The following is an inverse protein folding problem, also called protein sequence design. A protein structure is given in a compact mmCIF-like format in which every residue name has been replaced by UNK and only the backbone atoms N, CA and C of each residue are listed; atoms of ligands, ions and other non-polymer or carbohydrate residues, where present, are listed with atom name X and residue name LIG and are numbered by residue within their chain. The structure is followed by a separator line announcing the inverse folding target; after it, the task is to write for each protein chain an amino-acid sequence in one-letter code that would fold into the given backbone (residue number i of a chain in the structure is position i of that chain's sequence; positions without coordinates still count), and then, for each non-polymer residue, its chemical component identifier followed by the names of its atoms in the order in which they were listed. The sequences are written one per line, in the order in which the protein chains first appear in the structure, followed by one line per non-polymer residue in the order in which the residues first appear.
data_IF_474885571604
#
_entry.id   IF_474885571604
#
_cell.length_a   1.000
_cell.length_b   1.000
_cell.length_c   1.000
_cell.angle_alpha   90.00
_cell.angle_beta   90.00
_cell.angle_gamma   90.00
#
_symmetry.space_group_name_H-M   'P 1'
#
loop_
_entity.id
_entity.type
_entity.pdbx_description
1 polymer ?
#
# COMPACT_ATOMS: atom_id res chain seq x y z
N UNK A 1 12.82 93.23 -17.19
CA UNK A 1 12.66 92.96 -15.26
C UNK A 1 12.78 91.78 -14.90
N UNK A 2 12.91 90.83 -15.73
CA UNK A 2 12.86 89.50 -14.78
C UNK A 2 14.62 89.08 -14.34
N UNK A 3 16.02 90.02 -15.06
CA UNK A 3 17.14 89.81 -14.45
C UNK A 3 17.53 90.35 -12.68
N UNK A 4 16.75 91.42 -11.77
CA UNK A 4 16.79 91.52 -11.29
C UNK A 4 16.30 91.09 -9.85
N UNK A 5 14.94 90.30 -10.21
CA UNK A 5 14.43 89.43 -9.53
C UNK A 5 14.84 88.32 -8.93
N UNK A 6 15.77 87.74 -10.17
CA UNK A 6 16.99 86.40 -9.97
C UNK A 6 17.91 86.93 -8.96
N UNK A 7 18.53 88.16 -9.15
CA UNK A 7 19.45 88.31 -8.49
C UNK A 7 19.29 88.71 -7.32
N UNK A 8 18.39 88.85 -7.07
CA UNK A 8 17.79 89.63 -5.41
C UNK A 8 17.65 88.10 -4.68
N UNK A 9 16.68 87.46 -5.24
CA UNK A 9 16.54 85.39 -5.21
C UNK A 9 18.04 84.78 -4.76
N UNK A 10 18.55 85.24 -5.60
CA UNK A 10 19.91 84.74 -5.29
C UNK A 10 20.61 85.60 -3.80
N UNK A 11 20.47 86.51 -4.20
CA UNK A 11 21.38 87.42 -2.84
C UNK A 11 20.67 86.78 -1.39
N UNK A 12 19.37 86.58 -1.55
CA UNK A 12 18.59 85.79 -0.36
C UNK A 12 18.66 84.84 -0.37
N UNK A 13 18.91 83.81 -0.87
CA UNK A 13 19.06 82.19 -0.76
C UNK A 13 21.04 82.19 -0.27
N UNK A 14 21.87 83.38 -1.16
CA UNK A 14 22.68 83.29 -0.44
C UNK A 14 22.99 83.64 1.19
N UNK A 15 22.30 84.63 1.35
CA UNK A 15 21.92 85.22 3.16
C UNK A 15 21.57 84.19 3.57
N UNK A 16 20.79 83.08 3.21
CA UNK A 16 20.14 81.89 3.93
C UNK A 16 20.88 80.99 4.59
N UNK A 17 21.99 81.16 3.23
CA UNK A 17 23.05 79.85 3.04
C UNK A 17 23.63 79.71 4.65
N UNK A 18 24.73 78.58 4.50
CA UNK A 18 25.75 78.02 5.43
C UNK A 18 26.59 78.83 5.42
N UNK A 19 26.73 79.00 3.75
CA UNK A 19 28.30 79.68 3.42
C UNK A 19 28.37 81.07 3.64
N UNK A 20 27.02 82.09 4.03
CA UNK A 20 27.09 83.36 4.79
C UNK A 20 27.96 83.49 5.64
N UNK A 21 28.98 83.13 6.56
CA UNK A 21 29.61 83.24 8.20
C UNK A 21 31.21 83.26 7.24
N UNK A 22 30.93 82.43 6.05
CA UNK A 22 32.34 81.87 5.76
C UNK A 22 33.00 83.06 4.84
N UNK A 23 32.01 83.76 3.61
CA UNK A 23 31.87 84.66 3.24
C UNK A 23 32.44 86.02 3.57
N UNK A 24 31.88 86.52 4.55
CA UNK A 24 32.16 87.67 5.83
C UNK A 24 33.34 87.33 6.37
N UNK A 25 33.59 86.19 7.10
CA UNK A 25 34.91 85.80 7.44
C UNK A 25 36.30 86.33 5.87
N UNK A 26 35.86 85.83 4.95
CA UNK A 26 37.06 86.28 4.00
C UNK A 26 36.97 87.72 3.29
N UNK A 27 36.08 88.72 3.10
CA UNK A 27 35.52 89.96 2.89
C UNK A 27 36.01 90.66 3.93
N UNK A 28 36.00 90.69 5.20
CA UNK A 28 36.96 91.69 6.12
C UNK A 28 38.09 91.83 5.89
N UNK A 29 39.10 90.86 6.18
CA UNK A 29 40.13 90.71 5.98
C UNK A 29 40.51 91.27 4.40
N UNK A 30 39.61 90.70 3.54
CA UNK A 30 39.86 91.62 1.79
C UNK A 30 40.01 92.60 1.76
N UNK A 31 39.06 93.59 2.43
CA UNK A 31 38.77 95.40 2.89
C UNK A 31 39.56 95.35 4.12
N UNK A 32 40.24 95.16 4.98
CA UNK A 32 41.45 95.74 5.54
C UNK A 32 42.71 95.75 4.73
N UNK A 33 42.76 94.78 3.82
CA UNK A 33 44.11 94.41 2.77
C UNK A 33 43.94 95.69 1.73
N UNK A 34 42.62 95.74 1.03
CA UNK A 34 42.43 97.01 -0.12
C UNK A 34 42.62 98.15 0.46
N UNK A 35 42.22 98.43 1.99
CA UNK A 35 42.60 99.74 2.57
C UNK A 35 43.88 99.79 3.07
N UNK A 36 44.46 98.88 3.36
CA UNK A 36 46.11 99.16 3.58
C UNK A 36 46.86 99.71 2.37
N UNK A 37 46.57 98.58 0.71
CA UNK A 37 46.96 98.68 -0.05
C UNK A 37 46.88 100.28 -0.92
N UNK A 38 45.41 100.78 -0.88
CA UNK A 38 45.24 102.21 -1.24
C UNK A 38 45.99 103.07 -0.18
N UNK A 39 46.34 102.94 0.70
CA UNK A 39 47.09 104.31 1.58
C UNK A 39 48.25 103.36 1.75
N UNK A 40 49.03 102.56 1.01
CA UNK A 40 50.39 102.67 0.41
C UNK A 40 51.30 103.98 -0.28
N UNK A 41 50.82 104.79 -1.51
CA UNK A 41 51.03 105.89 -1.83
C UNK A 41 51.27 107.24 -0.94
N UNK A 42 50.90 107.20 0.00
CA UNK A 42 50.57 108.33 0.73
C UNK A 42 50.99 108.10 2.03
N UNK A 43 51.62 107.00 2.63
CA UNK A 43 52.37 106.57 4.07
C UNK A 43 53.76 107.42 3.74
N UNK A 44 53.42 108.51 4.53
CA UNK A 44 54.50 108.97 5.65
C UNK A 44 54.91 108.22 6.96
N UNK A 45 54.22 107.35 7.39
CA UNK A 45 54.15 107.13 8.53
C UNK A 45 53.70 105.33 8.91
N UNK A 46 55.28 104.49 9.20
CA UNK A 46 54.55 103.25 9.01
C UNK A 46 54.06 102.60 10.64
N UNK A 47 53.64 103.46 11.28
CA UNK A 47 52.68 103.28 12.80
C UNK A 47 50.95 102.79 12.58
N UNK A 48 50.57 103.47 11.53
CA UNK A 48 49.27 102.42 11.24
C UNK A 48 49.34 101.26 10.56
N UNK A 49 49.54 100.63 9.91
CA UNK A 49 49.83 99.26 9.62
C UNK A 49 50.35 98.31 10.67
N UNK A 50 51.42 98.83 11.77
CA UNK A 50 51.60 98.27 12.94
C UNK A 50 50.12 98.04 13.76
N UNK A 51 49.75 99.30 13.80
CA UNK A 51 48.39 99.46 14.46
C UNK A 51 47.67 98.57 14.24
N UNK A 52 47.18 98.31 12.34
CA UNK A 52 46.36 97.56 12.08
C UNK A 52 46.74 95.91 12.81
N UNK A 53 47.93 95.79 12.67
CA UNK A 53 48.62 94.18 12.81
C UNK A 53 48.05 94.02 14.52
N UNK A 54 48.56 94.80 14.97
CA UNK A 54 48.57 94.33 16.61
C UNK A 54 47.25 94.63 17.15
N UNK A 55 46.06 95.16 16.73
CA UNK A 55 44.78 95.31 16.87
C UNK A 55 44.37 94.19 16.52
N UNK A 56 44.76 93.84 15.24
CA UNK A 56 43.62 92.09 14.85
C UNK A 56 44.34 90.99 15.53
N UNK A 57 45.81 91.21 16.30
CA UNK A 57 45.95 89.89 17.08
C UNK A 57 45.43 90.32 19.05
N UNK A 58 44.98 91.51 18.66
CA UNK A 58 44.50 91.68 20.44
C UNK A 58 42.80 91.30 20.35
N UNK A 59 42.48 91.76 18.89
CA UNK A 59 40.91 91.52 19.24
C UNK A 59 40.91 90.01 18.69
N UNK A 60 41.95 89.13 18.14
CA UNK A 60 42.00 87.75 17.63
C UNK A 60 41.97 86.68 19.39
N UNK A 61 42.74 87.42 20.15
CA UNK A 61 42.94 86.69 21.18
C UNK A 61 41.64 87.40 22.52
N UNK A 62 41.70 88.53 22.92
CA UNK A 62 41.08 89.20 23.81
C UNK A 62 39.45 89.50 23.31
N UNK A 63 38.94 89.22 22.18
CA UNK A 63 37.70 89.31 21.70
C UNK A 63 37.22 90.55 21.90
N UNK A 64 35.94 90.42 22.18
CA UNK A 64 35.37 91.73 22.35
C UNK A 64 36.09 92.81 23.15
N UNK A 65 36.78 92.43 24.29
CA UNK A 65 37.80 93.56 25.09
C UNK A 65 38.72 94.27 24.02
N UNK A 66 39.35 93.03 23.28
CA UNK A 66 40.45 93.33 22.50
C UNK A 66 39.88 94.41 21.47
N UNK A 67 38.72 94.07 20.79
CA UNK A 67 38.16 94.86 19.68
C UNK A 67 38.05 96.60 20.30
N UNK A 68 37.41 96.54 21.92
CA UNK A 68 36.89 97.62 22.16
C UNK A 68 38.39 98.75 22.61
N UNK A 69 39.72 98.09 22.84
CA UNK A 69 40.90 98.32 23.13
C UNK A 69 41.09 98.95 21.80
N UNK A 70 41.32 98.03 20.46
CA UNK A 70 42.22 98.54 19.90
C UNK A 70 41.08 99.69 18.58
N UNK A 71 39.80 99.79 18.87
CA UNK A 71 39.00 101.24 18.46
C UNK A 71 39.47 101.86 18.89
N UNK A 72 39.45 101.85 20.27
CA UNK A 72 39.79 103.21 21.12
C UNK A 72 41.18 103.71 21.18
N UNK A 73 42.51 102.52 20.67
CA UNK A 73 43.74 103.13 20.15
C UNK A 73 43.92 103.80 18.64
N UNK A 74 42.73 103.23 18.22
CA UNK A 74 41.96 104.04 16.78
C UNK A 74 42.09 105.49 16.70
N UNK A 75 41.05 105.50 17.55
CA UNK A 75 40.58 106.39 18.15
C UNK A 75 41.56 107.69 18.32
N UNK A 76 42.14 107.28 19.63
CA UNK A 76 43.47 107.74 20.32
C UNK A 76 44.59 108.28 19.01
N UNK A 77 44.89 107.44 18.42
CA UNK A 77 45.90 107.72 16.94
C UNK A 77 45.52 108.98 16.13
N UNK A 78 43.89 108.82 16.19
CA UNK A 78 43.58 109.79 14.98
C UNK A 78 43.38 111.00 15.47
N UNK A 79 42.92 111.05 16.60
CA UNK A 79 42.86 112.48 17.79
C UNK A 79 44.72 113.19 17.96
N UNK A 80 45.44 112.12 17.90
CA UNK A 80 46.47 112.67 18.01
C UNK A 80 47.06 112.95 16.65
N UNK A 81 46.91 112.34 15.97
CA UNK A 81 47.49 112.74 14.34
C UNK A 81 46.54 114.27 13.83
N UNK A 82 45.08 114.29 14.28
CA UNK A 82 44.52 115.57 14.75
C UNK A 82 45.10 117.23 15.13
N UNK A 83 45.48 116.34 16.49
CA UNK A 83 46.12 117.50 16.99
C UNK A 83 47.40 118.60 17.12
N UNK A 84 48.01 116.89 16.09
CA UNK A 84 49.53 117.30 16.08
C UNK A 84 50.18 117.30 14.84
N UNK A 85 48.96 116.73 14.11
CA UNK A 85 49.26 117.14 12.74
C UNK A 85 48.98 118.18 11.26
N UNK A 86 50.04 118.23 10.58
CA UNK A 86 50.03 119.13 9.07
C UNK A 86 48.05 119.23 8.71
N UNK A 87 47.58 120.11 8.56
CA UNK A 87 46.22 120.28 8.48
C UNK A 87 45.64 119.60 6.97
N UNK A 88 46.62 119.69 5.69
CA UNK A 88 46.31 119.92 4.40
C UNK A 88 45.66 118.42 3.76
N UNK A 89 45.66 117.31 5.23
CA UNK A 89 45.13 115.73 4.60
C UNK A 89 44.78 115.21 5.30
N UNK A 90 43.75 116.00 6.37
CA UNK A 90 42.92 115.41 7.65
C UNK A 90 41.59 114.50 6.95
N UNK A 91 40.63 115.16 6.28
CA UNK A 91 39.91 114.17 5.74
C UNK A 91 39.87 113.00 5.22
N UNK A 92 41.18 113.38 4.58
CA UNK A 92 41.69 111.74 3.60
C UNK A 92 42.06 110.56 4.18
N UNK A 93 42.70 111.29 6.06
CA UNK A 93 43.05 109.91 6.60
C UNK A 93 42.05 109.57 7.73
N UNK A 94 41.26 110.87 8.25
CA UNK A 94 39.96 110.11 8.66
C UNK A 94 39.53 109.12 8.22
N UNK A 95 38.69 109.36 6.76
CA UNK A 95 38.33 108.98 5.52
C UNK A 95 39.37 106.75 5.78
N UNK A 96 40.14 106.76 5.96
CA UNK A 96 40.87 105.63 5.55
C UNK A 96 40.97 105.08 7.00
N UNK A 97 41.23 105.84 8.08
CA UNK A 97 40.40 105.75 9.63
C UNK A 97 39.75 105.01 9.94
N UNK A 98 38.06 105.61 9.27
CA UNK A 98 37.19 105.01 9.66
C UNK A 98 37.15 103.51 8.29
N UNK A 99 37.51 103.73 7.17
CA UNK A 99 37.42 102.51 6.47
C UNK A 99 38.11 101.36 7.37
N UNK A 100 39.50 101.69 8.08
CA UNK A 100 40.19 100.63 8.59
C UNK A 100 39.04 100.07 9.57
N UNK A 101 38.89 100.95 10.12
CA UNK A 101 37.90 100.53 11.55
C UNK A 101 36.76 99.73 11.53
N UNK A 102 35.60 100.26 10.21
CA UNK A 102 34.96 99.29 9.98
C UNK A 102 35.36 97.94 9.09
N UNK A 103 36.19 98.07 8.14
CA UNK A 103 36.79 97.06 7.89
C UNK A 103 37.76 95.76 9.16
N UNK A 104 37.81 96.70 9.86
CA UNK A 104 38.34 95.56 11.30
C UNK A 104 37.07 95.35 11.84
N UNK A 105 36.22 95.87 12.36
CA UNK A 105 34.60 95.73 13.13
C UNK A 105 34.36 94.29 12.31
N UNK A 106 33.77 94.85 10.95
CA UNK A 106 33.30 93.61 9.88
C UNK A 106 33.83 92.27 10.27
N UNK A 107 35.35 92.57 10.39
CA UNK A 107 36.20 91.06 10.35
C UNK A 107 35.66 90.72 12.04
N UNK A 108 36.04 91.24 12.99
CA UNK A 108 35.94 91.12 14.31
C UNK A 108 34.31 90.20 13.95
N UNK A 109 33.07 90.74 14.15
CA UNK A 109 32.09 90.34 13.67
C UNK A 109 31.81 89.55 13.00
N UNK A 110 32.47 89.11 11.86
CA UNK A 110 32.47 87.64 11.29
C UNK A 110 33.07 86.18 11.65
N UNK A 111 34.13 86.55 12.23
CA UNK A 111 34.67 86.23 13.17
C UNK A 111 34.00 85.14 14.28
N UNK A 112 32.93 86.31 15.30
CA UNK A 112 31.67 85.71 16.41
C UNK A 112 31.31 85.54 15.83
N UNK A 113 30.44 85.40 14.69
CA UNK A 113 29.48 84.61 13.82
C UNK A 113 30.15 83.40 13.49
N UNK A 114 30.97 83.24 12.91
CA UNK A 114 31.56 82.01 12.38
C UNK A 114 31.71 80.92 13.93
N UNK A 115 32.28 81.26 14.86
CA UNK A 115 32.83 80.56 15.97
C UNK A 115 31.35 80.08 16.56
N UNK A 116 30.08 80.79 16.81
CA UNK A 116 28.34 80.65 16.81
C UNK A 116 27.92 79.66 16.31
N UNK A 117 28.49 79.40 14.83
CA UNK A 117 27.94 78.63 13.78
C UNK A 117 28.52 77.06 13.76
N UNK A 118 30.00 76.97 14.48
CA UNK A 118 30.37 76.17 14.17
C UNK A 118 30.58 75.42 16.02
N UNK A 119 30.03 76.09 16.95
CA UNK A 119 29.27 75.31 18.04
C UNK A 119 27.92 74.86 17.94
N UNK A 120 27.07 75.55 16.82
CA UNK A 120 25.74 74.96 16.68
C UNK A 120 25.79 74.35 16.11
N UNK A 121 27.16 73.55 14.55
CA UNK A 121 27.06 72.82 14.07
C UNK A 121 27.35 71.39 15.08
N UNK A 122 28.81 71.68 15.73
CA UNK A 122 29.35 71.03 16.69
C UNK A 122 27.88 69.53 17.39
N UNK A 123 27.09 70.93 18.21
CA UNK A 123 25.85 70.35 18.68
C UNK A 123 24.99 69.79 18.01
N UNK A 124 24.40 70.22 17.23
CA UNK A 124 23.49 69.55 15.97
C UNK A 124 24.45 68.32 15.65
N UNK A 125 25.64 67.90 15.25
CA UNK A 125 26.42 66.62 14.85
C UNK A 125 26.30 66.20 16.06
N UNK A 126 26.24 66.30 17.59
CA UNK A 126 26.46 65.67 18.35
C UNK A 126 25.33 65.04 18.63
N UNK A 127 24.22 65.70 18.38
CA UNK A 127 22.96 65.20 18.69
C UNK A 127 22.12 63.86 17.74
N UNK A 128 23.04 64.65 16.14
CA UNK A 128 22.44 63.25 15.06
C UNK A 128 23.35 61.96 15.38
N UNK A 129 24.52 62.15 15.90
CA UNK A 129 25.15 60.92 16.34
C UNK A 129 24.68 60.44 17.50
N UNK A 130 24.05 61.12 18.33
CA UNK A 130 23.55 60.45 19.25
C UNK A 130 22.25 59.70 19.50
N UNK A 131 21.35 60.49 18.32
CA UNK A 131 20.07 60.04 17.45
C UNK A 131 20.15 58.55 16.84
N UNK A 132 21.40 58.29 16.16
CA UNK A 132 21.59 57.75 15.23
C UNK A 132 22.20 56.28 16.39
N UNK A 133 23.10 56.45 17.37
CA UNK A 133 23.41 55.61 17.94
C UNK A 133 22.29 55.09 18.93
N UNK A 134 21.17 55.67 19.22
CA UNK A 134 20.01 55.31 19.75
C UNK A 134 19.22 54.42 18.45
N UNK A 135 19.11 54.55 17.58
CA UNK A 135 18.18 54.29 16.32
C UNK A 135 19.13 53.28 15.98
N UNK A 136 20.15 53.10 15.50
CA UNK A 136 21.10 51.67 15.81
C UNK A 136 21.15 50.29 17.12
N UNK A 137 20.83 50.92 17.97
CA UNK A 137 20.36 50.15 19.23
C UNK A 137 19.29 49.46 18.88
N UNK A 138 18.07 50.61 18.89
CA UNK A 138 16.84 49.98 18.67
C UNK A 138 16.19 49.08 17.72
N UNK A 139 17.54 49.43 16.32
CA UNK A 139 17.29 48.39 15.31
C UNK A 139 17.87 46.64 15.19
N UNK A 140 18.78 46.99 16.09
CA UNK A 140 19.69 45.54 16.87
C UNK A 140 18.56 45.03 17.83
N UNK A 141 18.39 45.67 18.59
CA UNK A 141 17.01 45.00 19.84
C UNK A 141 15.89 44.21 18.89
N UNK A 142 15.18 45.13 17.52
CA UNK A 142 14.52 44.68 16.93
C UNK A 142 15.47 43.44 16.24
N UNK A 143 15.95 43.28 16.08
CA UNK A 143 16.92 42.00 14.87
C UNK A 143 16.74 41.07 15.55
N UNK A 144 17.06 41.28 16.61
CA UNK A 144 17.49 40.33 18.15
C UNK A 144 16.11 39.59 18.13
N UNK A 145 15.19 40.62 18.52
CA UNK A 145 13.75 39.83 18.77
C UNK A 145 13.03 39.02 17.08
N UNK A 146 13.36 39.91 16.10
CA UNK A 146 12.72 39.01 15.43
C UNK A 146 13.58 37.13 14.58
N UNK A 147 15.17 37.61 15.02
CA UNK A 147 15.74 36.64 15.03
C UNK A 147 15.23 35.29 16.27
N UNK A 148 15.03 35.55 17.26
CA UNK A 148 14.22 34.88 18.46
C UNK A 148 12.94 34.02 17.91
N UNK A 149 12.11 34.65 17.26
CA UNK A 149 10.75 34.78 16.77
C UNK A 149 10.92 33.03 15.55
N UNK A 150 11.89 33.81 14.74
CA UNK A 150 12.31 32.88 13.65
C UNK A 150 12.66 31.65 14.27
N UNK A 151 13.98 31.19 15.14
CA UNK A 151 14.56 30.14 15.82
C UNK A 151 13.16 29.13 15.94
N UNK A 152 12.08 30.37 16.77
CA UNK A 152 10.96 29.50 17.86
C UNK A 152 10.35 28.90 16.29
N UNK A 153 9.82 29.27 15.93
CA UNK A 153 9.13 29.02 14.53
C UNK A 153 9.83 27.97 13.82
N UNK A 154 11.48 27.78 13.13
CA UNK A 154 12.16 26.69 13.17
C UNK A 154 12.16 25.71 14.04
N UNK A 155 11.58 25.64 14.92
CA UNK A 155 11.84 24.35 15.91
C UNK A 155 10.82 24.28 15.99
N UNK A 156 9.15 24.58 16.24
CA UNK A 156 7.84 23.99 15.63
C UNK A 156 7.72 23.38 14.53
N UNK A 157 8.31 24.11 13.52
CA UNK A 157 8.50 23.25 11.80
C UNK A 157 9.18 21.81 12.21
N UNK A 158 10.30 21.80 12.90
CA UNK A 158 10.99 20.95 12.76
C UNK A 158 10.37 19.46 13.37
N UNK A 159 9.84 19.75 14.79
CA UNK A 159 9.48 19.45 15.44
C UNK A 159 7.64 18.44 14.34
N UNK A 160 6.47 19.64 13.89
CA UNK A 160 5.96 19.26 13.23
C UNK A 160 6.55 18.41 12.03
N UNK A 161 7.61 18.17 11.57
CA UNK A 161 8.42 17.54 10.78
C UNK A 161 8.70 16.43 11.07
N UNK A 162 9.13 16.24 12.31
CA UNK A 162 9.20 14.69 13.45
C UNK A 162 8.34 14.21 13.31
N UNK A 163 6.70 14.72 13.77
CA UNK A 163 5.55 14.09 14.11
C UNK A 163 5.24 13.34 12.62
N UNK A 164 4.99 14.60 11.47
CA UNK A 164 4.42 13.94 10.16
C UNK A 164 5.51 12.59 9.89
N UNK A 165 6.79 12.83 10.10
CA UNK A 165 7.27 11.47 9.52
C UNK A 165 6.73 10.25 10.78
N UNK A 166 6.89 10.95 12.12
CA UNK A 166 6.43 9.29 12.45
C UNK A 166 4.82 8.75 12.08
N UNK A 167 4.07 9.43 11.74
CA UNK A 167 2.57 9.50 11.16
C UNK A 167 3.25 8.41 9.93
N UNK A 168 3.75 9.27 9.21
CA UNK A 168 4.21 8.37 8.61
C UNK A 168 4.67 6.91 8.54
N UNK A 169 5.47 6.98 9.40
CA UNK A 169 6.15 5.30 9.67
C UNK A 169 4.81 4.32 10.08
N UNK A 170 3.99 4.84 11.01
CA UNK A 170 2.79 4.55 11.26
C UNK A 170 2.25 3.89 10.01
N UNK A 171 1.96 5.09 9.42
CA UNK A 171 0.93 4.43 8.41
C UNK A 171 1.42 3.55 7.72
N UNK A 172 2.93 3.35 6.90
CA UNK A 172 3.25 2.26 6.36
C UNK A 172 3.12 0.69 7.25
N UNK A 173 3.45 1.06 8.34
CA UNK A 173 3.38 -0.25 8.86
C UNK A 173 1.74 -0.92 9.25
N UNK A 174 0.67 0.18 8.97
CA UNK A 174 -0.40 -0.18 8.92
C UNK A 174 -0.71 -0.59 7.52
N UNK A 175 -0.26 -0.21 6.42
CA UNK A 175 -0.11 -1.02 5.05
C UNK A 175 0.63 -1.97 4.50
N UNK A 176 1.45 -2.31 5.76
CA UNK A 176 2.36 -3.54 5.57
C UNK A 176 1.40 -5.13 5.99
N UNK A 177 1.10 -4.41 6.99
CA UNK A 177 -0.13 -5.43 8.34
C UNK A 177 -1.14 -5.32 7.23
N UNK A 178 -2.05 -4.59 6.57
CA UNK A 178 -3.05 -4.91 5.96
C UNK A 178 -2.67 -5.66 4.24
N UNK A 179 -1.67 -5.63 4.32
CA UNK A 179 -1.13 -6.60 2.93
C UNK A 179 -1.30 -7.85 3.46
N UNK A 180 -0.23 -7.80 4.95
CA UNK A 180 -0.27 -9.39 4.98
C UNK A 180 -1.48 -9.82 5.62
N UNK A 181 -2.55 -9.20 6.02
CA UNK A 181 -3.96 -9.89 6.13
C UNK A 181 -4.36 -10.11 4.62
N UNK A 182 -4.39 -9.33 3.57
CA UNK A 182 -5.32 -9.45 2.69
C UNK A 182 -4.25 -10.64 1.86
N UNK A 183 -3.36 -11.14 2.22
CA UNK A 183 -2.49 -11.82 1.85
C UNK A 183 -2.76 -13.71 2.47
N UNK A 184 -2.93 -13.58 3.52
CA UNK A 184 -3.50 -14.67 4.42
C UNK A 184 -5.20 -14.84 4.00
N UNK A 185 -5.94 -13.82 4.22
CA UNK A 185 -7.28 -13.91 3.40
C UNK A 185 -7.29 -14.36 2.05
N UNK A 186 -6.70 -14.41 0.89
CA UNK A 186 -6.61 -15.00 -0.38
C UNK A 186 -6.23 -16.28 -0.29
N UNK A 187 -5.07 -16.85 0.31
CA UNK A 187 -4.35 -18.06 0.54
C UNK A 187 -5.92 -19.12 1.37
N UNK A 188 -6.20 -18.06 2.61
CA UNK A 188 -7.48 -18.66 2.85
C UNK A 188 -9.09 -19.24 1.91
N UNK A 189 -8.74 -18.22 1.05
CA UNK A 189 -10.25 -18.52 -0.30
C UNK A 189 -9.53 -19.62 -0.79
N UNK A 190 -8.53 -19.32 -1.37
CA UNK A 190 -8.10 -20.04 -2.54
C UNK A 190 -7.72 -21.64 -1.75
N UNK A 191 -7.65 -21.93 -0.66
CA UNK A 191 -7.83 -23.31 0.18
C UNK A 191 -9.33 -23.41 0.02
N UNK A 192 -9.77 -23.09 0.42
CA UNK A 192 -11.62 -23.69 0.55
C UNK A 192 -12.30 -23.26 -0.77
N UNK A 193 -11.88 -22.78 -1.62
CA UNK A 193 -12.13 -22.69 -3.38
C UNK A 193 -11.32 -24.18 -3.60
N UNK A 194 -10.22 -24.86 -3.20
CA UNK A 194 -10.55 -25.83 -3.97
C UNK A 194 -11.04 -27.19 -2.82
N UNK A 195 -10.95 -26.77 -1.87
CA UNK A 195 -11.85 -27.69 -0.86
C UNK A 195 -13.50 -27.94 -1.33
N UNK A 196 -14.12 -27.20 -2.03
CA UNK A 196 -15.19 -26.65 -2.66
C UNK A 196 -15.13 -27.84 -3.93
N UNK A 197 -14.39 -27.57 -4.66
CA UNK A 197 -14.58 -27.99 -5.82
C UNK A 197 -13.98 -29.61 -5.72
N UNK A 198 -13.38 -29.81 -4.65
CA UNK A 198 -13.32 -31.32 -4.20
C UNK A 198 -14.21 -31.71 -3.75
N UNK A 199 -15.03 -31.19 -2.90
CA UNK A 199 -17.00 -31.90 -2.27
C UNK A 199 -17.49 -31.54 -3.62
N UNK A 200 -17.85 -30.71 -4.94
CA UNK A 200 -17.88 -30.95 -5.97
C UNK A 200 -18.29 -32.15 -6.63
N UNK A 201 -16.73 -32.46 -7.10
CA UNK A 201 -16.23 -33.56 -7.11
C UNK A 201 -16.92 -34.57 -6.82
N UNK A 202 -16.93 -35.07 -5.73
CA UNK A 202 -17.23 -35.76 -4.91
C UNK A 202 -18.78 -36.01 -4.55
N UNK A 203 -19.65 -35.04 -4.75
CA UNK A 203 -20.84 -35.18 -4.99
C UNK A 203 -21.64 -35.62 -6.64
N UNK A 204 -20.71 -34.97 -7.59
CA UNK A 204 -20.84 -35.46 -8.67
C UNK A 204 -20.81 -37.12 -8.81
N UNK A 205 -19.66 -37.78 -8.37
CA UNK A 205 -19.64 -39.00 -8.07
C UNK A 205 -20.30 -39.87 -7.79
N UNK A 206 -21.03 -39.14 -6.25
CA UNK A 206 -22.16 -40.02 -5.63
C UNK A 206 -23.53 -39.74 -6.50
N UNK A 207 -23.70 -39.00 -7.16
CA UNK A 207 -24.45 -38.68 -7.72
C UNK A 207 -24.91 -39.40 -8.79
N UNK A 208 -23.62 -39.58 -10.09
CA UNK A 208 -23.76 -41.08 -11.12
C UNK A 208 -23.80 -42.67 -9.84
N UNK A 209 -23.38 -42.76 -8.80
CA UNK A 209 -23.65 -43.72 -8.30
C UNK A 209 -25.08 -44.44 -7.64
N UNK A 210 -25.53 -43.15 -7.37
CA UNK A 210 -27.41 -43.04 -6.91
C UNK A 210 -27.78 -43.44 -8.33
N UNK A 211 -27.74 -43.08 -9.04
CA UNK A 211 -27.95 -43.35 -10.75
C UNK A 211 -28.42 -44.92 -11.24
N UNK A 212 -26.75 -44.79 -11.09
CA UNK A 212 -26.58 -46.17 -11.13
C UNK A 212 -27.28 -47.51 -10.24
N UNK A 213 -27.36 -46.80 -9.16
CA UNK A 213 -28.27 -47.92 -7.83
C UNK A 213 -29.58 -47.81 -8.06
N UNK A 214 -30.51 -47.12 -8.80
CA UNK A 214 -31.39 -47.09 -9.13
C UNK A 214 -31.95 -47.50 -10.11
N UNK A 215 -30.85 -47.34 -11.49
CA UNK A 215 -31.24 -48.51 -12.57
C UNK A 215 -30.83 -49.84 -12.02
N UNK A 216 -30.05 -50.05 -11.28
CA UNK A 216 -30.10 -51.56 -10.34
C UNK A 216 -31.40 -52.07 -9.93
N UNK A 217 -31.76 -51.10 -9.20
CA UNK A 217 -33.08 -51.35 -8.30
C UNK A 217 -34.25 -51.51 -9.88
N UNK A 218 -34.49 -50.75 -10.47
CA UNK A 218 -35.39 -50.87 -11.68
C UNK A 218 -35.02 -51.71 -12.05
N UNK A 219 -33.93 -52.55 -12.62
CA UNK A 219 -33.69 -53.80 -13.07
C UNK A 219 -33.99 -55.13 -12.58
N UNK A 220 -33.81 -54.88 -10.91
CA UNK A 220 -34.61 -55.75 -10.24
C UNK A 220 -36.18 -55.88 -10.32
N UNK A 221 -36.31 -54.79 -9.76
CA UNK A 221 -38.19 -54.77 -10.12
C UNK A 221 -38.70 -55.30 -10.79
N UNK A 222 -38.04 -54.86 -12.24
CA UNK A 222 -38.09 -55.60 -13.78
C UNK A 222 -38.40 -57.22 -13.71
N UNK A 223 -37.28 -57.94 -13.39
CA UNK A 223 -36.86 -59.18 -13.02
C UNK A 223 -37.99 -59.59 -11.87
N UNK A 224 -38.59 -58.97 -10.60
CA UNK A 224 -39.30 -59.51 -10.13
C UNK A 224 -40.33 -59.71 -10.49
N UNK A 225 -40.74 -58.59 -11.21
CA UNK A 225 -42.47 -58.94 -12.36
C UNK A 225 -42.00 -59.91 -12.95
N UNK A 226 -41.16 -60.03 -13.96
CA UNK A 226 -41.17 -61.19 -14.66
C UNK A 226 -41.20 -62.64 -14.40
N UNK A 227 -40.59 -62.59 -12.98
CA UNK A 227 -40.16 -63.59 -12.48
C UNK A 227 -41.76 -63.87 -11.21
N UNK A 228 -43.09 -63.27 -11.21
CA UNK A 228 -44.12 -63.25 -10.85
C UNK A 228 -44.90 -63.50 -11.61
N UNK A 229 -44.50 -63.57 -12.91
CA UNK A 229 -45.52 -63.59 -14.34
C UNK A 229 -45.18 -64.82 -14.56
N UNK A 230 -43.80 -65.41 -14.70
CA UNK A 230 -43.74 -66.77 -14.68
C UNK A 230 -44.12 -67.82 -13.86
N UNK A 231 -44.09 -67.33 -12.78
CA UNK A 231 -44.80 -68.30 -11.51
C UNK A 231 -46.03 -68.44 -11.64
N UNK A 232 -46.84 -67.24 -11.84
CA UNK A 232 -48.22 -67.17 -12.44
C UNK A 232 -48.63 -67.97 -13.46
N UNK A 233 -47.63 -68.23 -14.37
CA UNK A 233 -48.14 -69.19 -15.69
C UNK A 233 -48.07 -70.27 -15.52
N UNK A 234 -46.80 -70.42 -14.27
CA UNK A 234 -46.65 -71.97 -14.13
C UNK A 234 -47.66 -72.32 -12.93
N UNK A 235 -48.26 -71.53 -12.17
CA UNK A 235 -49.47 -72.06 -11.54
C UNK A 235 -50.75 -72.16 -12.03
N UNK A 236 -51.04 -71.48 -13.54
CA UNK A 236 -51.94 -71.49 -14.38
C UNK A 236 -52.15 -73.03 -14.81
N UNK A 237 -50.94 -73.48 -15.34
CA UNK A 237 -50.36 -74.53 -15.67
C UNK A 237 -50.52 -75.96 -14.53
N UNK A 238 -49.95 -75.78 -13.53
CA UNK A 238 -50.09 -76.63 -12.19
C UNK A 238 -51.60 -76.94 -12.20
N UNK A 239 -52.40 -75.73 -12.23
CA UNK A 239 -54.08 -76.01 -11.51
C UNK A 239 -54.61 -76.37 -13.22
N UNK A 240 -54.35 -76.62 -14.03
CA UNK A 240 -54.92 -77.19 -15.51
C UNK A 240 -54.57 -78.69 -15.56
N UNK A 241 -53.21 -78.80 -15.04
CA UNK A 241 -52.73 -80.56 -15.03
C UNK A 241 -53.14 -81.44 -14.06
N UNK A 242 -53.68 -80.08 -12.46
CA UNK A 242 -54.49 -80.48 -11.33
C UNK A 242 -55.74 -80.94 -11.99
N UNK A 243 -56.46 -80.30 -12.63
CA UNK A 243 -57.93 -80.79 -13.16
C UNK A 243 -58.05 -81.91 -13.72
N UNK A 244 -57.09 -81.70 -14.89
CA UNK A 244 -56.95 -82.77 -15.52
C UNK A 244 -56.28 -84.39 -15.51
N UNK A 245 -54.93 -84.16 -14.40
CA UNK A 245 -55.17 -85.39 -13.36
C UNK A 245 -56.50 -85.59 -12.55
N UNK A 246 -57.38 -84.94 -11.79
CA UNK A 246 -58.83 -85.27 -11.44
C UNK A 246 -59.44 -86.14 -12.76
N UNK A 247 -59.44 -85.24 -13.63
CA UNK A 247 -60.78 -86.12 -14.28
C UNK A 247 -60.54 -87.45 -14.69
N UNK A 248 -58.70 -87.60 -15.38
CA UNK A 248 -58.22 -88.66 -15.61
C UNK A 248 -58.44 -89.98 -14.49
N UNK A 249 -58.36 -89.24 -13.38
CA UNK A 249 -58.45 -90.55 -12.14
C UNK A 249 -59.78 -90.52 -11.84
N UNK A 250 -60.98 -89.80 -12.15
CA UNK A 250 -62.37 -90.28 -12.27
C UNK A 250 -62.82 -91.20 -13.33
N UNK A 251 -62.08 -90.65 -14.62
CA UNK A 251 -62.22 -91.52 -15.14
C UNK A 251 -61.57 -93.07 -15.46
N UNK A 252 -60.64 -92.91 -14.78
CA UNK A 252 -59.73 -94.11 -14.51
C UNK A 252 -60.42 -94.89 -13.33
N UNK A 253 -61.58 -94.33 -12.28
CA UNK A 253 -62.35 -94.55 -11.13
C UNK A 253 -63.92 -94.97 -12.19
N UNK A 254 -64.49 -94.50 -12.90
CA UNK A 254 -65.12 -95.24 -13.61
C UNK A 254 -65.18 -96.25 -14.22
N UNK A 255 -64.39 -96.12 -15.34
CA UNK A 255 -63.70 -97.69 -16.29
C UNK A 255 -63.35 -98.52 -15.02
N UNK A 256 -62.50 -98.57 -14.03
CA UNK A 256 -62.72 -99.55 -12.86
C UNK A 256 -63.88 -100.27 -12.33
N UNK A 257 -65.11 -98.94 -12.02
CA UNK A 257 -66.46 -99.73 -11.69
C UNK A 257 -66.96 -99.89 -12.90
N UNK A 258 -67.15 -99.93 -14.16
CA UNK A 258 -67.27 -100.55 -15.08
C UNK A 258 -66.56 -101.86 -15.43
N UNK A 259 -65.03 -101.98 -15.52
CA UNK A 259 -64.33 -103.13 -15.07
C UNK A 259 -64.92 -103.92 -14.12
N UNK A 260 -65.09 -103.68 -13.08
CA UNK A 260 -65.92 -104.35 -12.19
C UNK A 260 -66.96 -104.91 -12.06
N UNK A 261 -68.03 -104.12 -12.68
CA UNK A 261 -69.55 -104.58 -13.24
C UNK A 261 -69.58 -105.51 -14.26
N UNK A 262 -68.00 -105.47 -15.06
CA UNK A 262 -68.27 -106.07 -16.68
C UNK A 262 -68.07 -107.46 -15.19
N UNK A 263 -66.51 -107.66 -14.39
CA UNK A 263 -66.02 -108.99 -13.93
C UNK A 263 -67.24 -109.32 -12.94
N UNK A 264 -68.15 -108.69 -12.68
CA UNK A 264 -69.49 -108.95 -11.62
C UNK A 264 -70.45 -109.57 -13.09
N UNK A 265 -70.54 -109.43 -13.71
CA UNK A 265 -71.28 -109.64 -14.84
C UNK A 265 -70.75 -111.37 -15.75
N UNK A 266 -69.35 -111.17 -15.78
CA UNK A 266 -68.17 -112.27 -16.31
C UNK A 266 -68.26 -113.30 -14.95
N UNK A 267 -68.74 -113.14 -13.71
CA UNK A 267 -68.36 -113.95 -12.70
C UNK A 267 -70.01 -114.62 -12.24
N UNK A 268 -71.19 -113.65 -12.95
CA UNK A 268 -72.43 -114.40 -12.58
C UNK A 268 -72.60 -115.35 -13.52
N UNK A 269 -71.79 -115.24 -15.19
CA UNK A 269 -72.20 -115.94 -16.00
C UNK A 269 -71.15 -117.38 -16.67
N UNK A 270 -70.54 -117.79 -15.20
CA UNK A 270 -68.94 -118.62 -15.17
C UNK A 270 -68.88 -119.28 -14.13
N UNK A 271 -69.71 -119.70 -14.03
CA UNK A 271 -70.12 -120.76 -12.63
C UNK A 271 -70.83 -122.60 -13.29
N UNK A 272 -69.74 -122.78 -14.89
CA UNK A 272 -69.61 -123.98 -14.88
C UNK A 272 -68.09 -123.83 -15.92
N UNK A 273 -66.90 -124.67 -15.48
CA UNK A 273 -65.79 -125.07 -15.93
C UNK A 273 -65.04 -123.97 -16.52
N UNK A 274 -63.80 -124.18 -15.99
CA UNK A 274 -62.36 -124.94 -16.93
C UNK A 274 -61.51 -123.21 -16.83
N UNK A 275 -60.69 -123.12 -16.50
CA UNK A 275 -59.11 -122.88 -16.62
C UNK A 275 -58.55 -121.82 -16.94
N UNK A 276 -57.37 -120.92 -16.28
CA UNK A 276 -56.53 -120.06 -17.18
C UNK A 276 -55.57 -120.60 -16.49
N UNK A 277 -54.51 -120.73 -17.52
CA UNK A 277 -52.77 -120.25 -18.11
C UNK A 277 -52.52 -119.60 -18.82
N UNK A 278 -51.87 -118.94 -19.33
CA UNK A 278 -50.58 -118.38 -18.24
C UNK A 278 -50.29 -116.60 -19.30
N UNK A 279 -49.01 -115.96 -19.25
CA UNK A 279 -48.25 -115.20 -19.76
C UNK A 279 -49.04 -113.71 -20.30
N UNK A 280 -48.04 -112.90 -20.48
CA UNK A 280 -46.58 -112.45 -20.63
C UNK A 280 -46.72 -110.97 -21.44
N UNK A 281 -45.50 -110.08 -20.82
CA UNK A 281 -44.84 -109.01 -21.73
C UNK A 281 -45.67 -107.95 -22.26
N UNK A 282 -45.66 -107.11 -22.18
CA UNK A 282 -44.03 -106.18 -22.37
C UNK A 282 -44.00 -104.77 -22.13
N UNK A 283 -42.79 -104.01 -21.67
CA UNK A 283 -41.84 -103.12 -21.43
C UNK A 283 -42.23 -101.73 -21.70
N UNK A 284 -42.34 -100.56 -21.26
CA UNK A 284 -41.42 -99.51 -21.96
C UNK A 284 -40.21 -98.35 -21.04
N UNK A 285 -39.35 -98.75 -20.17
CA UNK A 285 -38.15 -97.21 -20.90
C UNK A 285 -38.10 -95.87 -20.71
N UNK A 286 -37.37 -95.35 -20.13
CA UNK A 286 -35.93 -95.75 -19.76
C UNK A 286 -35.07 -94.34 -18.79
N UNK A 287 -34.41 -94.52 -18.18
CA UNK A 287 -33.60 -93.60 -17.38
C UNK A 287 -32.04 -93.52 -18.13
N UNK A 288 -30.84 -92.88 -18.47
CA UNK A 288 -29.93 -93.00 -18.61
C UNK A 288 -29.39 -93.20 -17.02
N UNK A 289 -28.30 -93.88 -16.82
CA UNK A 289 -27.66 -94.35 -16.00
C UNK A 289 -26.23 -93.47 -16.12
N UNK A 290 -26.02 -92.45 -16.26
CA UNK A 290 -24.49 -91.91 -16.57
C UNK A 290 -23.97 -92.66 -15.86
N UNK A 291 -23.02 -93.64 -16.58
CA UNK A 291 -21.53 -94.35 -15.72
C UNK A 291 -20.84 -93.57 -15.06
N UNK A 292 -21.34 -93.54 -13.76
CA UNK A 292 -20.63 -92.76 -12.56
C UNK A 292 -19.08 -92.75 -12.71
N UNK A 293 -18.25 -93.20 -13.51
CA UNK A 293 -16.81 -93.62 -13.90
C UNK A 293 -16.66 -92.52 -14.30
N UNK A 294 -17.96 -92.43 -15.58
CA UNK A 294 -17.67 -90.80 -16.80
C UNK A 294 -17.39 -89.52 -15.94
N UNK A 295 -18.78 -89.24 -14.79
CA UNK A 295 -18.62 -88.63 -14.22
C UNK A 295 -17.61 -88.27 -13.67
N UNK A 296 -16.36 -89.26 -12.45
CA UNK A 296 -15.76 -88.88 -11.90
C UNK A 296 -14.46 -88.14 -13.13
N UNK A 297 -14.66 -88.90 -13.99
CA UNK A 297 -13.35 -88.41 -15.10
C UNK A 297 -13.32 -87.00 -15.25
N UNK A 298 -14.84 -86.56 -15.92
CA UNK A 298 -15.29 -85.47 -16.24
C UNK A 298 -14.66 -84.23 -15.07
N UNK A 299 -15.49 -84.81 -13.71
CA UNK A 299 -14.92 -83.51 -12.72
C UNK A 299 -13.50 -83.51 -12.70
N UNK A 300 -12.80 -84.90 -12.64
CA UNK A 300 -11.27 -84.57 -12.56
C UNK A 300 -10.14 -83.59 -13.81
N UNK A 301 -10.70 -84.01 -14.66
CA UNK A 301 -10.78 -82.89 -16.31
C UNK A 301 -11.23 -81.87 -15.41
N UNK A 302 -12.57 -81.23 -15.43
CA UNK A 302 -12.95 -79.91 -14.67
C UNK A 302 -11.77 -79.38 -13.75
N UNK A 303 -11.50 -80.20 -12.73
CA UNK A 303 -10.23 -79.67 -11.30
C UNK A 303 -9.60 -79.53 -12.10
N UNK A 304 -8.36 -79.58 -13.68
CA UNK A 304 -7.26 -79.82 -13.70
C UNK A 304 -7.54 -78.21 -14.99
N UNK A 305 -8.71 -78.16 -15.18
CA UNK A 305 -9.23 -76.49 -16.22
C UNK A 305 -9.04 -75.34 -14.66
N UNK A 306 -9.88 -75.71 -13.67
CA UNK A 306 -10.24 -74.74 -13.08
C UNK A 306 -8.87 -74.73 -12.21
N UNK A 307 -7.85 -75.36 -12.14
CA UNK A 307 -6.73 -75.15 -11.69
C UNK A 307 -5.53 -74.30 -12.18
N UNK A 308 -5.90 -74.55 -13.52
CA UNK A 308 -5.07 -73.33 -14.54
C UNK A 308 -5.78 -72.60 -14.48
N UNK A 309 -6.87 -72.10 -14.29
CA UNK A 309 -7.46 -70.78 -14.58
C UNK A 309 -6.92 -70.10 -13.11
N UNK A 310 -7.07 -70.74 -12.05
CA UNK A 310 -6.46 -70.15 -10.56
C UNK A 310 -4.90 -69.76 -10.22
N UNK A 311 -4.12 -70.46 -11.43
CA UNK A 311 -3.04 -70.19 -11.17
C UNK A 311 -2.54 -69.06 -12.19
N UNK A 312 -3.14 -68.99 -13.13
CA UNK A 312 -3.22 -67.87 -14.29
C UNK A 312 -3.88 -66.53 -13.29
N UNK A 313 -4.77 -66.27 -12.56
CA UNK A 313 -5.55 -65.64 -12.24
C UNK A 313 -4.30 -65.10 -10.93
N UNK A 314 -3.76 -66.09 -10.31
CA UNK A 314 -2.81 -66.02 -9.06
C UNK A 314 -1.43 -64.98 -9.90
N UNK A 315 -0.84 -65.84 -11.20
CA UNK A 315 -0.13 -64.66 -11.84
C UNK A 315 -0.30 -63.64 -12.43
N UNK A 316 -1.32 -63.09 -12.58
CA UNK A 316 -1.49 -61.82 -13.04
C UNK A 316 -2.17 -61.00 -11.76
N UNK A 317 -2.53 -61.47 -10.89
CA UNK A 317 -2.58 -60.35 -9.89
C UNK A 317 -1.30 -60.10 -9.31
N UNK A 318 -0.69 -61.24 -9.13
CA UNK A 318 1.07 -61.19 -8.61
C UNK A 318 1.76 -60.00 -8.97
N UNK A 319 1.92 -60.41 -10.65
CA UNK A 319 2.43 -58.88 -11.43
C UNK A 319 1.59 -57.91 -11.63
N UNK A 320 0.59 -57.65 -11.21
CA UNK A 320 0.23 -56.49 -11.13
C UNK A 320 0.28 -55.28 -9.94
N UNK A 321 0.39 -56.37 -8.51
CA UNK A 321 0.81 -56.42 -7.18
C UNK A 321 2.48 -55.26 -7.23
N UNK A 322 3.01 -56.29 -8.19
CA UNK A 322 4.53 -55.90 -8.09
C UNK A 322 4.64 -54.40 -8.70
N UNK A 323 4.07 -54.34 -10.04
CA UNK A 323 4.11 -53.03 -10.60
C UNK A 323 3.57 -51.72 -10.41
N UNK A 324 2.33 -51.94 -9.38
CA UNK A 324 1.46 -50.57 -9.26
C UNK A 324 2.31 -50.31 -8.01
N UNK A 325 2.67 -48.76 -8.04
CA UNK A 325 3.63 -48.72 -6.68
C UNK A 325 2.64 -48.05 -5.69
N UNK A 326 1.43 -48.17 -5.73
CA UNK A 326 0.14 -47.64 -4.57
C UNK A 326 -1.06 -48.77 -4.30
N UNK A 327 -0.95 -49.43 -3.21
CA UNK A 327 -1.90 -50.63 -3.60
C UNK A 327 -3.10 -50.54 -3.41
N UNK A 328 -3.89 -49.66 -3.30
CA UNK A 328 -4.94 -49.16 -3.47
C UNK A 328 -5.79 -48.87 -4.75
N UNK A 329 -5.35 -49.25 -6.14
CA UNK A 329 -5.97 -48.96 -6.95
C UNK A 329 -7.20 -50.19 -7.31
N UNK A 330 -8.50 -49.22 -7.99
CA UNK A 330 -9.39 -50.59 -7.78
C UNK A 330 -9.25 -51.51 -9.00
N UNK A 331 -8.47 -51.61 -9.55
CA UNK A 331 -7.90 -52.56 -10.63
C UNK A 331 -7.21 -53.87 -9.85
N UNK A 332 -6.45 -53.44 -8.79
CA UNK A 332 -6.04 -54.55 -7.01
C UNK A 332 -6.95 -55.19 -6.66
N UNK A 333 -8.31 -54.55 -6.68
CA UNK A 333 -9.14 -55.06 -5.85
C UNK A 333 -10.13 -55.90 -6.53
N UNK A 334 -10.50 -55.53 -7.85
CA UNK A 334 -11.38 -56.69 -8.67
C UNK A 334 -10.46 -58.14 -9.65
N UNK A 335 -9.40 -57.50 -9.26
CA UNK A 335 -8.25 -58.71 -9.39
C UNK A 335 -8.11 -59.72 -8.61
N UNK A 336 -7.88 -59.25 -7.13
CA UNK A 336 -8.22 -59.75 -6.28
C UNK A 336 -9.57 -61.03 -6.20
N UNK A 337 -11.14 -60.10 -6.19
CA UNK A 337 -12.15 -60.63 -6.33
C UNK A 337 -11.97 -62.19 -7.12
N UNK A 338 -11.55 -61.80 -8.48
CA UNK A 338 -11.11 -63.26 -9.38
C UNK A 338 -10.64 -63.79 -8.82
N UNK A 339 -9.57 -63.71 -8.10
CA UNK A 339 -8.38 -64.94 -7.74
C UNK A 339 -9.59 -65.86 -6.65
N UNK A 340 -10.09 -64.44 -5.77
CA UNK A 340 -10.93 -65.65 -4.85
C UNK A 340 -12.21 -66.44 -5.06
N UNK A 341 -12.73 -65.87 -6.20
CA UNK A 341 -14.03 -66.78 -7.08
C UNK A 341 -13.62 -67.52 -7.56
N UNK A 342 -11.98 -68.03 -8.66
CA UNK A 342 -11.57 -69.04 -8.98
C UNK A 342 -11.38 -70.02 -8.07
N UNK A 343 -10.38 -69.43 -6.97
CA UNK A 343 -10.58 -70.15 -5.76
C UNK A 343 -11.34 -71.02 -5.09
N UNK A 344 -12.42 -70.16 -4.88
CA UNK A 344 -13.93 -71.39 -4.69
C UNK A 344 -14.31 -72.23 -5.21
N UNK A 345 -14.31 -71.66 -6.86
CA UNK A 345 -14.84 -72.69 -7.86
C UNK A 345 -13.87 -74.00 -7.79
N UNK A 346 -12.43 -73.85 -7.77
CA UNK A 346 -11.78 -74.98 -7.34
C UNK A 346 -11.95 -75.85 -6.07
N UNK A 347 -11.99 -75.09 -5.13
CA UNK A 347 -12.56 -75.80 -4.04
C UNK A 347 -13.93 -76.58 -3.97
N UNK A 348 -14.94 -76.17 -4.79
CA UNK A 348 -16.31 -76.35 -4.69
C UNK A 348 -15.81 -77.93 -5.81
N UNK A 349 -15.11 -77.63 -6.81
CA UNK A 349 -14.80 -79.02 -7.97
C UNK A 349 -14.23 -79.96 -6.86
N UNK A 350 -13.43 -79.78 -5.80
CA UNK A 350 -13.11 -80.59 -5.02
C UNK A 350 -13.54 -80.98 -4.07
N UNK A 351 -14.69 -80.24 -3.69
CA UNK A 351 -15.86 -81.10 -2.59
C UNK A 351 -16.96 -81.83 -3.37
N UNK A 352 -17.04 -81.68 -4.22
CA UNK A 352 -17.70 -82.62 -5.56
C UNK A 352 -16.71 -84.21 -5.99
N UNK A 353 -15.93 -83.87 -6.09
CA UNK A 353 -14.83 -84.83 -6.74
C UNK A 353 -14.75 -85.70 -4.98
N UNK A 354 -14.25 -85.35 -4.02
CA UNK A 354 -14.62 -86.23 -2.58
C UNK A 354 -15.96 -86.47 -2.68
N UNK A 355 -16.94 -86.10 -2.42
CA UNK A 355 -18.25 -85.98 -2.51
C UNK A 355 -18.50 -88.14 -3.06
N UNK A 356 -17.84 -87.39 -4.50
CA UNK A 356 -18.07 -88.80 -5.67
C UNK A 356 -17.35 -89.06 -5.35
N UNK A 357 -15.85 -89.74 -4.90
CA UNK A 357 -15.06 -90.59 -4.28
C UNK A 357 -15.79 -91.36 -3.37
N UNK A 358 -16.26 -90.99 -2.73
CA UNK A 358 -16.83 -91.45 -1.20
C UNK A 358 -17.98 -92.33 -1.65
N UNK A 359 -19.08 -91.81 -2.70
CA UNK A 359 -19.95 -92.47 -3.04
C UNK A 359 -19.80 -93.46 -3.57
N UNK A 360 -18.56 -93.58 -4.71
CA UNK A 360 -18.17 -94.41 -5.21
C UNK A 360 -17.36 -96.11 -4.58
N UNK A 361 -16.75 -95.42 -3.73
CA UNK A 361 -16.14 -96.28 -2.44
C UNK A 361 -17.20 -97.30 -1.52
N UNK A 362 -18.31 -96.57 -1.66
CA UNK A 362 -19.40 -96.97 -0.76
C UNK A 362 -19.98 -97.90 -1.46
N UNK A 363 -20.10 -97.41 -2.87
CA UNK A 363 -20.83 -98.35 -3.37
C UNK A 363 -19.95 -100.12 -3.93
N UNK A 364 -18.58 -100.15 -3.71
CA UNK A 364 -18.02 -100.85 -3.31
C UNK A 364 -17.33 -100.97 -5.00
N UNK A 365 -16.80 -99.93 -6.07
CA UNK A 365 -16.92 -99.54 -7.35
C UNK A 365 -15.67 -99.19 -7.55
N UNK A 366 -14.79 -98.35 -6.56
CA UNK A 366 -13.48 -98.10 -6.38
C UNK A 366 -13.17 -99.12 -5.12
N UNK A 367 -12.29 -100.24 -5.30
CA UNK A 367 -11.48 -100.90 -4.30
C UNK A 367 -9.63 -100.02 -4.30
#
# INVERSE_FOLDING_TARGET
MTRTSDLIKKWADFSASETKPLFWMLFGPLLMMLTLIVAIPHYTSPYLPLLTAVGLVLSWRYRISGFSLTLMMFVLYFAACFLFGSHDHYFWKLGWGCSLALSLTISFLSMEELKSYYAKQKESKEKALKDLQISLHSFEEKTATEKRILEGEIDTLKEETTTAREEGEVLLSLVDASRIESDKIFKRNETLSKEIHEKEKALSSLEVDLENLQKKQEAQTENLISLRETAAKRLKELNTLRVAHYQAQLLAESYQAQVEKARAYFKAQKKEQSAAVPKQVQNLCGYDREDPRALLKSLEENKSAAKKAYDLSLQTYEALKKTASDPTTEEIKEKKKAVDHAKSHLVNIEREIFVTKKRLQETGILQ
#
